data_IF_516739509437
#
_entry.id   IF_516739509437
#
_cell.length_a   1.000
_cell.length_b   1.000
_cell.length_c   1.000
_cell.angle_alpha   90.00
_cell.angle_beta   90.00
_cell.angle_gamma   90.00
#
_symmetry.space_group_name_H-M   'P 1'
#
loop_
_entity.id
_entity.type
_entity.pdbx_description
1 polymer ?
#
# COMPACT_ATOMS: atom_id res chain seq x y z
N UNK A 1 46.44 23.90 16.49
CA UNK A 1 45.76 23.43 17.38
C UNK A 1 44.49 23.15 16.31
N UNK A 2 44.04 21.92 16.20
CA UNK A 2 43.39 20.99 15.07
C UNK A 2 41.83 21.14 15.43
N UNK A 3 41.15 21.95 14.63
CA UNK A 3 39.46 22.31 14.70
C UNK A 3 39.12 21.18 13.76
N UNK A 4 38.56 19.98 14.87
CA UNK A 4 37.18 18.99 14.44
C UNK A 4 36.10 19.22 14.76
N UNK A 5 35.93 19.31 13.10
CA UNK A 5 34.25 19.51 12.79
C UNK A 5 33.65 18.26 12.65
N UNK A 6 32.44 18.27 13.67
CA UNK A 6 31.93 17.19 13.68
C UNK A 6 30.78 17.54 12.90
N UNK A 7 30.78 16.54 11.96
CA UNK A 7 29.76 16.96 10.59
C UNK A 7 28.79 15.65 11.71
N UNK A 8 27.18 15.92 12.35
CA UNK A 8 26.31 15.40 12.62
C UNK A 8 25.25 15.20 11.40
N UNK A 9 25.76 13.72 10.23
CA UNK A 9 24.64 13.62 9.68
C UNK A 9 23.25 13.03 10.73
N UNK A 10 22.21 13.98 10.73
CA UNK A 10 20.89 13.60 10.81
C UNK A 10 20.24 13.01 9.84
N UNK A 11 20.55 11.40 9.50
CA UNK A 11 20.30 10.68 8.17
C UNK A 11 18.35 10.78 9.37
N UNK A 12 17.69 10.84 8.61
CA UNK A 12 16.05 10.59 8.69
C UNK A 12 16.38 8.43 8.71
N UNK A 13 16.05 8.20 10.13
CA UNK A 13 15.83 7.02 10.17
C UNK A 13 14.49 6.99 10.01
N UNK A 14 13.98 6.21 8.80
CA UNK A 14 12.47 6.01 8.86
C UNK A 14 12.52 4.66 9.65
N UNK A 15 11.28 5.59 10.69
CA UNK A 15 11.24 3.98 11.75
C UNK A 15 10.16 3.23 11.09
N UNK A 16 10.88 1.89 11.41
CA UNK A 16 9.63 0.64 10.94
C UNK A 16 8.62 0.69 12.24
N UNK A 17 7.51 1.00 12.33
CA UNK A 17 6.98 0.60 13.58
C UNK A 17 5.95 -0.14 13.06
N UNK A 18 5.77 -0.85 14.27
CA UNK A 18 4.62 -2.55 13.88
C UNK A 18 3.76 -2.25 15.07
N UNK A 19 2.77 -2.58 14.78
CA UNK A 19 1.31 -2.49 15.39
C UNK A 19 0.10 -3.46 15.25
N UNK A 20 -0.16 -3.99 16.17
CA UNK A 20 -1.14 -4.91 16.74
C UNK A 20 -2.70 -4.36 16.82
N UNK A 21 -3.64 -4.39 16.37
CA UNK A 21 -4.84 -4.13 15.75
C UNK A 21 -5.87 -5.18 16.15
N UNK A 22 -7.20 -4.97 16.24
CA UNK A 22 -8.55 -6.09 16.59
C UNK A 22 -9.48 -5.28 15.89
N UNK A 23 -10.31 -5.77 14.93
CA UNK A 23 -11.61 -4.55 14.39
C UNK A 23 -12.76 -5.46 14.80
N UNK A 24 -13.27 -5.05 15.05
CA UNK A 24 -15.09 -5.81 15.13
C UNK A 24 -15.90 -5.94 13.98
N UNK A 25 -15.44 -5.87 12.79
CA UNK A 25 -16.27 -6.14 11.36
C UNK A 25 -17.27 -6.89 11.86
N UNK A 26 -18.62 -6.78 12.32
CA UNK A 26 -19.28 -8.16 12.53
C UNK A 26 -20.31 -7.92 11.87
N UNK A 27 -20.36 -6.83 11.28
CA UNK A 27 -21.97 -6.36 10.24
C UNK A 27 -21.67 -7.54 9.25
N UNK A 28 -22.69 -7.20 8.30
CA UNK A 28 -22.74 -7.91 7.11
C UNK A 28 -22.78 -6.74 5.92
N UNK A 29 -23.19 -5.75 6.48
CA UNK A 29 -23.34 -4.34 5.89
C UNK A 29 -22.70 -3.47 5.88
N UNK A 30 -22.41 -3.08 6.92
CA UNK A 30 -21.23 -1.62 7.52
C UNK A 30 -19.94 -2.16 7.53
N UNK A 31 -18.87 -1.29 6.95
CA UNK A 31 -17.21 -1.10 6.85
C UNK A 31 -16.73 -0.24 7.83
N UNK A 32 -15.91 -0.89 8.39
CA UNK A 32 -15.45 -0.15 9.36
C UNK A 32 -13.69 0.25 8.89
N UNK A 33 -13.97 1.50 9.08
CA UNK A 33 -12.51 2.14 7.70
C UNK A 33 -11.21 2.61 9.09
N UNK A 34 -10.04 2.15 8.45
CA UNK A 34 -9.15 2.40 9.10
C UNK A 34 -7.60 2.83 8.53
N UNK A 35 -7.09 3.88 9.08
CA UNK A 35 -6.32 4.47 8.46
C UNK A 35 -4.81 4.47 9.05
N UNK A 36 -3.81 3.71 8.57
CA UNK A 36 -2.31 3.69 8.42
C UNK A 36 -2.17 4.88 8.95
N UNK A 37 -2.24 6.01 8.57
CA UNK A 37 -1.68 7.48 9.12
C UNK A 37 -2.19 7.59 10.51
N UNK A 38 -2.81 7.64 11.07
CA UNK A 38 -3.54 8.04 12.38
C UNK A 38 -3.17 6.54 13.73
N UNK A 39 -3.25 5.74 12.78
CA UNK A 39 -3.48 4.18 13.63
C UNK A 39 -4.48 3.87 14.38
N UNK A 40 -5.66 4.49 13.48
CA UNK A 40 -7.25 4.59 14.03
C UNK A 40 -8.02 4.25 13.08
N UNK A 41 -9.37 3.44 14.09
CA UNK A 41 -10.56 3.66 12.95
C UNK A 41 -11.44 4.98 13.22
N UNK A 42 -11.31 5.47 11.63
CA UNK A 42 -12.00 6.37 11.45
C UNK A 42 -13.52 6.68 11.79
N UNK A 43 -14.37 8.10 12.28
CA UNK A 43 -15.11 7.90 12.59
C UNK A 43 -16.32 8.60 11.45
N UNK A 44 -16.56 7.58 10.30
CA UNK A 44 -17.13 7.31 8.93
C UNK A 44 -18.68 8.50 8.84
N UNK A 45 -19.37 9.07 10.08
CA UNK A 45 -20.50 10.37 10.18
C UNK A 45 -19.89 11.24 11.29
N UNK A 46 -19.14 11.61 11.43
CA UNK A 46 -18.77 12.54 12.72
C UNK A 46 -19.26 13.74 11.77
N UNK A 47 -19.26 13.97 10.77
CA UNK A 47 -19.39 15.40 10.21
C UNK A 47 -20.94 15.30 8.45
N UNK A 48 -21.28 13.98 8.83
CA UNK A 48 -22.41 13.99 7.44
C UNK A 48 -21.29 12.89 6.32
N UNK A 49 -20.10 12.61 6.25
CA UNK A 49 -19.59 12.18 5.35
C UNK A 49 -19.54 11.15 4.89
N UNK A 50 -19.84 10.21 4.23
CA UNK A 50 -19.19 8.93 4.05
C UNK A 50 -18.01 8.69 3.81
N UNK A 51 -17.36 7.63 4.43
CA UNK A 51 -15.78 7.61 4.33
C UNK A 51 -15.26 7.03 2.98
N UNK A 52 -16.68 6.63 2.16
CA UNK A 52 -16.04 6.34 0.65
C UNK A 52 -15.53 7.24 -0.41
N UNK A 53 -15.80 8.59 0.07
CA UNK A 53 -15.87 9.67 -0.86
C UNK A 53 -14.51 10.62 -0.04
N UNK A 54 -13.88 9.75 1.08
CA UNK A 54 -12.72 10.49 2.10
C UNK A 54 -11.16 10.28 1.53
N UNK A 55 -10.11 10.53 1.26
CA UNK A 55 -8.93 10.10 1.55
C UNK A 55 -8.14 9.52 2.64
N UNK A 56 -8.53 9.47 3.70
CA UNK A 56 -8.15 9.84 4.95
C UNK A 56 -8.02 8.25 5.61
N UNK A 57 -8.73 7.09 4.66
CA UNK A 57 -8.65 5.90 5.00
C UNK A 57 -8.31 4.90 4.07
N UNK A 58 -7.28 3.67 4.50
CA UNK A 58 -6.96 2.95 3.85
C UNK A 58 -7.06 1.45 3.43
N UNK A 59 -8.03 1.10 4.08
CA UNK A 59 -8.37 -0.13 4.65
C UNK A 59 -9.49 -0.09 5.11
N UNK A 60 -10.62 -1.06 4.79
CA UNK A 60 -11.48 -0.98 5.34
C UNK A 60 -12.18 -2.83 5.72
N UNK A 61 -13.27 -2.96 6.10
CA UNK A 61 -13.24 -4.70 6.99
C UNK A 61 -14.80 -4.42 7.14
N UNK A 62 -15.26 -5.77 6.62
CA UNK A 62 -16.78 -5.76 6.64
C UNK A 62 -16.64 -7.57 6.91
N UNK A 63 -16.87 -8.12 7.58
CA UNK A 63 -17.14 -9.82 8.06
C UNK A 63 -15.49 -9.96 8.04
N UNK A 64 -15.34 -11.51 7.21
CA UNK A 64 -14.07 -11.32 6.89
C UNK A 64 -13.42 -10.67 5.30
N UNK A 65 -14.19 -9.68 4.54
CA UNK A 65 -13.88 -9.24 3.46
C UNK A 65 -13.22 -7.96 3.87
N UNK A 66 -11.99 -7.47 2.86
CA UNK A 66 -11.46 -6.62 2.84
C UNK A 66 -11.39 -5.64 2.00
N UNK A 67 -11.47 -4.37 2.13
CA UNK A 67 -11.20 -3.33 0.99
C UNK A 67 -9.99 -2.40 1.14
N UNK A 68 -9.70 -1.86 -0.50
CA UNK A 68 -8.48 -1.02 0.11
C UNK A 68 -8.90 0.52 -0.56
N UNK A 69 -8.65 1.97 -0.40
CA UNK A 69 -9.20 2.50 -1.01
C UNK A 69 -8.81 3.08 -2.20
N UNK A 70 -9.43 2.48 -3.28
CA UNK A 70 -8.79 2.19 -4.46
C UNK A 70 -10.35 1.53 -5.55
N UNK A 71 -9.94 1.52 -6.90
CA UNK A 71 -10.19 0.96 -7.59
C UNK A 71 -12.41 1.18 -7.48
N UNK A 72 -13.21 0.25 -7.46
CA UNK A 72 -14.52 0.61 -7.41
C UNK A 72 -14.91 1.36 -5.91
N UNK A 73 -14.13 1.25 -4.84
CA UNK A 73 -14.04 0.96 -3.52
C UNK A 73 -14.27 2.79 -2.88
N UNK A 74 -13.13 3.46 -3.74
CA UNK A 74 -12.44 4.69 -2.96
C UNK A 74 -11.62 5.16 -4.27
N UNK A 75 -11.77 6.68 -4.06
CA UNK A 75 -10.84 7.37 -5.19
C UNK A 75 -9.66 7.79 -4.63
N UNK A 76 -9.32 6.60 -3.51
CA UNK A 76 -8.18 7.11 -3.45
C UNK A 76 -6.42 6.04 -4.25
N UNK A 77 -5.43 5.70 -4.71
CA UNK A 77 -4.27 5.04 -5.34
C UNK A 77 -4.11 3.80 -4.09
N UNK A 78 -5.00 3.82 -3.11
CA UNK A 78 -4.55 1.97 -2.89
C UNK A 78 -4.34 0.66 -3.67
N UNK A 79 -4.50 -0.22 -2.68
CA UNK A 79 -4.22 -1.50 -3.30
C UNK A 79 -3.56 -2.63 -2.53
N UNK A 80 -3.83 -4.12 -2.90
CA UNK A 80 -3.02 -4.99 -2.35
C UNK A 80 -2.11 -5.91 -3.09
N UNK A 81 -0.86 -6.40 -2.38
CA UNK A 81 -0.46 -7.55 -2.94
C UNK A 81 -0.16 -8.65 -2.16
N UNK A 82 -0.24 -9.38 -2.72
CA UNK A 82 -0.13 -11.01 -1.78
C UNK A 82 0.76 -11.97 -2.58
N UNK A 83 1.88 -12.35 -1.94
CA UNK A 83 2.55 -13.59 -2.40
C UNK A 83 2.17 -14.59 -2.00
N UNK A 84 1.63 -15.90 -2.43
CA UNK A 84 0.83 -17.09 -1.87
C UNK A 84 2.25 -18.05 -1.91
N UNK A 85 3.41 -17.88 -2.12
CA UNK A 85 4.61 -18.92 -2.21
C UNK A 85 5.30 -18.45 -1.31
N UNK A 86 4.89 -17.49 -0.52
CA UNK A 86 5.32 -17.39 0.90
C UNK A 86 4.90 -16.98 2.22
N UNK A 87 5.00 -17.28 3.28
CA UNK A 87 4.08 -16.95 4.67
C UNK A 87 5.01 -16.14 5.35
N UNK A 88 4.28 -14.93 6.41
CA UNK A 88 4.85 -14.20 7.02
C UNK A 88 5.45 -15.05 8.56
N UNK A 89 5.11 -16.35 8.48
CA UNK A 89 5.39 -17.35 10.19
C UNK A 89 7.16 -17.31 9.31
N UNK A 90 7.49 -17.06 8.37
CA UNK A 90 8.71 -17.17 7.92
C UNK A 90 9.61 -15.95 7.61
N UNK A 91 8.93 -14.80 6.99
CA UNK A 91 9.16 -14.20 5.96
C UNK A 91 9.35 -12.51 7.35
N UNK A 92 8.43 -12.65 8.41
CA UNK A 92 8.04 -11.14 9.15
C UNK A 92 9.15 -10.25 9.63
N UNK A 93 10.23 -10.92 9.78
CA UNK A 93 11.35 -10.59 10.46
C UNK A 93 12.47 -10.49 9.24
N UNK A 94 12.55 -10.73 8.33
CA UNK A 94 13.05 -11.02 7.11
C UNK A 94 13.02 -9.98 6.44
N UNK A 95 11.70 -9.67 5.70
CA UNK A 95 11.28 -9.00 5.05
C UNK A 95 11.17 -7.66 5.13
N UNK A 96 11.92 -6.61 4.52
CA UNK A 96 13.16 -5.36 4.83
C UNK A 96 11.97 -4.06 3.82
N UNK A 97 11.97 -4.56 2.79
CA UNK A 97 11.47 -4.16 1.57
C UNK A 97 10.20 -4.80 0.84
N UNK A 98 9.45 -3.89 0.21
CA UNK A 98 8.51 -4.62 -0.85
C UNK A 98 9.24 -5.08 -1.99
N UNK A 99 8.48 -6.43 -2.55
CA UNK A 99 9.27 -6.95 -3.56
C UNK A 99 9.12 -5.87 -5.05
N UNK A 100 10.08 -5.72 -6.13
CA UNK A 100 10.00 -5.06 -6.98
C UNK A 100 8.92 -5.60 -7.83
N UNK A 101 8.91 -4.77 -8.91
CA UNK A 101 7.38 -4.76 -9.95
C UNK A 101 6.12 -5.61 -9.58
N UNK A 102 5.82 -5.51 -8.47
CA UNK A 102 4.52 -5.76 -8.10
C UNK A 102 3.28 -5.50 -8.63
N UNK A 103 2.46 -5.63 -9.41
CA UNK A 103 1.21 -5.21 -9.78
C UNK A 103 0.05 -4.91 -8.30
N UNK A 104 -0.07 -4.29 -8.27
CA UNK A 104 -1.04 -3.65 -6.79
C UNK A 104 -2.48 -3.83 -7.54
N UNK A 105 -3.10 -4.94 -7.13
CA UNK A 105 -4.74 -5.24 -7.11
C UNK A 105 -5.37 -4.14 -6.67
N UNK A 106 -6.08 -3.31 -7.06
CA UNK A 106 -7.39 -2.38 -6.92
C UNK A 106 -8.55 -3.23 -6.54
N UNK A 107 -9.51 -2.83 -5.82
CA UNK A 107 -10.72 -3.12 -5.80
C UNK A 107 -11.79 -3.24 -6.50
N UNK A 108 -12.29 -4.46 -6.95
CA UNK A 108 -13.15 -4.80 -7.53
C UNK A 108 -14.75 -5.51 -7.57
N UNK A 109 -15.78 -5.64 -8.13
CA UNK A 109 -16.88 -5.95 -7.94
C UNK A 109 -16.86 -7.17 -7.73
N UNK A 110 -17.07 -7.97 -6.71
CA UNK A 110 -17.21 -9.72 -6.16
C UNK A 110 -18.52 -10.30 -5.74
N UNK A 111 -19.09 -11.25 -6.39
CA UNK A 111 -20.07 -12.42 -5.74
C UNK A 111 -20.32 -13.20 -5.04
N UNK A 112 -19.52 -13.09 -4.05
CA UNK A 112 -19.53 -13.73 -2.70
C UNK A 112 -19.62 -13.20 -1.37
N UNK A 113 -20.32 -11.90 -1.40
CA UNK A 113 -21.16 -11.02 0.35
C UNK A 113 -21.97 -11.49 0.56
N UNK A 114 -22.17 -12.09 1.56
CA UNK A 114 -23.38 -13.40 1.95
C UNK A 114 -24.20 -11.87 2.75
N UNK A 115 -25.43 -12.58 2.14
CA UNK A 115 -26.75 -11.54 2.43
C UNK A 115 -27.95 -12.32 3.43
N UNK A 116 -27.71 -11.78 4.69
CA UNK A 116 -28.44 -12.54 5.96
C UNK A 116 -29.85 -12.25 5.65
N UNK A 117 -30.32 -11.67 5.08
CA UNK A 117 -32.01 -11.64 4.90
C UNK A 117 -32.33 -12.82 3.83
N UNK A 118 -31.61 -13.08 2.67
CA UNK A 118 -32.13 -13.45 1.31
C UNK A 118 -31.06 -15.36 1.61
N UNK A 119 -30.14 -15.17 2.25
CA UNK A 119 -29.32 -16.50 2.69
C UNK A 119 -28.52 -16.69 1.45
N UNK A 120 -28.50 -15.90 0.14
CA UNK A 120 -27.88 -16.31 -0.94
C UNK A 120 -26.37 -14.94 -0.98
N UNK A 121 -25.71 -15.23 -1.95
CA UNK A 121 -24.57 -14.37 -1.86
C UNK A 121 -24.86 -13.03 -3.04
N UNK A 122 -24.32 -12.00 -2.64
CA UNK A 122 -24.76 -10.95 -3.36
C UNK A 122 -23.13 -10.36 -4.01
N UNK A 123 -23.45 -9.33 -4.81
CA UNK A 123 -22.49 -8.31 -4.83
C UNK A 123 -21.98 -7.43 -3.86
N UNK A 124 -20.56 -7.25 -3.39
CA UNK A 124 -19.91 -6.48 -3.04
C UNK A 124 -18.93 -6.08 -3.65
N UNK A 125 -18.04 -5.07 -3.11
CA UNK A 125 -16.71 -4.57 -3.22
C UNK A 125 -15.74 -4.91 -2.65
N UNK A 126 -14.64 -5.45 -2.90
CA UNK A 126 -13.72 -5.71 -2.01
C UNK A 126 -12.30 -5.83 -3.26
N UNK A 127 -11.02 -6.11 -2.33
CA UNK A 127 -9.97 -6.30 -2.65
C UNK A 127 -9.57 -7.79 -2.86
N UNK A 128 -9.39 -8.10 -4.09
CA UNK A 128 -9.44 -9.14 -4.91
C UNK A 128 -7.85 -10.35 -4.16
N UNK A 129 -7.14 -8.84 -3.77
CA UNK A 129 -5.62 -9.70 -3.48
C UNK A 129 -6.05 -10.23 -2.10
N UNK A 130 -6.37 -9.46 -1.03
CA UNK A 130 -6.80 -9.58 0.23
C UNK A 130 -7.64 -10.48 0.59
N UNK A 131 -8.41 -10.97 -0.21
CA UNK A 131 -9.06 -12.50 -0.26
C UNK A 131 -8.54 -13.67 -0.04
N UNK A 132 -7.26 -13.63 -0.34
CA UNK A 132 -6.21 -14.69 0.10
C UNK A 132 -5.84 -14.87 1.61
N UNK A 133 -6.32 -13.79 2.47
CA UNK A 133 -5.75 -13.99 3.81
C UNK A 133 -6.38 -15.04 4.44
N UNK A 134 -7.60 -15.81 4.21
CA UNK A 134 -8.11 -16.86 4.83
C UNK A 134 -9.46 -17.63 4.40
N UNK A 135 -9.69 -18.52 4.55
CA UNK A 135 -10.63 -19.40 3.80
C UNK A 135 -11.78 -19.86 4.66
N UNK A 136 -12.87 -20.19 4.68
CA UNK A 136 -13.98 -21.42 5.12
C UNK A 136 -13.25 -22.49 4.66
N UNK A 137 -13.49 -23.61 6.04
CA UNK A 137 -13.67 -24.89 5.90
C UNK A 137 -14.76 -25.09 6.44
N UNK A 138 -15.80 -25.94 6.81
CA UNK A 138 -16.30 -26.31 7.65
C UNK A 138 -17.31 -25.52 8.74
N UNK A 139 -17.38 -23.83 8.29
CA UNK A 139 -17.91 -23.04 8.85
C UNK A 139 -16.48 -22.15 9.50
N UNK A 140 -15.13 -22.94 9.74
CA UNK A 140 -14.45 -21.96 10.19
C UNK A 140 -13.41 -21.41 9.47
N UNK A 141 -13.39 -20.05 10.02
CA UNK A 141 -12.13 -19.30 8.98
C UNK A 141 -10.57 -20.18 9.31
N UNK A 142 -9.89 -20.19 8.43
CA UNK A 142 -8.31 -20.78 8.58
C UNK A 142 -7.63 -19.38 7.31
N UNK A 143 -6.91 -18.62 8.55
CA UNK A 143 -5.78 -17.66 7.58
C UNK A 143 -4.94 -18.33 7.17
N UNK A 144 -4.52 -18.45 6.33
CA UNK A 144 -3.61 -18.40 5.41
C UNK A 144 -1.66 -18.24 5.88
N UNK A 145 -1.79 -16.76 6.21
CA UNK A 145 -0.17 -16.66 6.74
C UNK A 145 0.40 -16.02 5.48
N UNK A 146 -0.24 -16.14 4.11
CA UNK A 146 0.29 -15.45 3.04
C UNK A 146 1.26 -14.25 3.49
N UNK A 147 2.65 -14.17 2.79
CA UNK A 147 2.88 -12.40 2.64
C UNK A 147 1.81 -11.64 1.62
N UNK A 148 1.73 -10.56 2.66
CA UNK A 148 0.49 -9.80 1.87
C UNK A 148 0.99 -8.14 1.96
N UNK A 149 1.36 -7.31 1.25
CA UNK A 149 1.20 -5.92 1.46
C UNK A 149 0.22 -5.07 0.96
N UNK A 150 -0.21 -3.92 2.16
CA UNK A 150 -1.39 -2.54 1.67
C UNK A 150 -0.80 -1.76 1.30
N UNK A 151 -0.98 -1.13 0.29
CA UNK A 151 -0.83 0.48 -0.26
C UNK A 151 -1.76 1.41 0.21
N UNK A 152 -1.49 2.22 0.66
CA UNK A 152 -2.76 3.34 0.95
C UNK A 152 -3.16 3.95 0.30
N UNK A 153 -4.17 4.88 0.33
CA UNK A 153 -4.63 5.69 -0.34
C UNK A 153 -4.05 6.74 -0.80
N UNK A 154 -2.89 7.10 -0.38
CA UNK A 154 -1.92 8.32 -1.13
C UNK A 154 -1.05 7.57 -1.93
N UNK A 155 -1.16 6.61 -2.34
CA UNK A 155 -0.29 5.54 -3.32
C UNK A 155 1.63 5.28 -3.00
N UNK A 156 1.82 5.68 -1.80
CA UNK A 156 3.07 6.08 -1.58
C UNK A 156 3.37 5.28 -0.74
N UNK A 157 3.04 4.78 0.65
CA UNK A 157 2.80 4.39 1.98
C UNK A 157 2.65 3.40 1.45
N UNK A 158 2.80 1.92 1.93
CA UNK A 158 2.83 0.63 2.24
C UNK A 158 2.97 0.06 3.41
N UNK A 159 2.57 -1.27 3.93
CA UNK A 159 2.59 -1.98 5.09
C UNK A 159 2.50 -3.22 4.90
N UNK A 160 3.30 -3.75 5.35
CA UNK A 160 3.56 -5.03 5.41
C UNK A 160 2.40 -5.53 6.03
N UNK A 161 1.34 -6.22 6.00
CA UNK A 161 -0.17 -6.87 6.33
C UNK A 161 0.22 -8.03 6.86
N UNK A 162 -0.31 -8.81 7.96
CA UNK A 162 -0.72 -9.54 8.37
C UNK A 162 -1.93 -10.23 8.70
N UNK A 163 -3.26 -10.66 8.82
CA UNK A 163 -4.30 -10.86 9.35
C UNK A 163 -4.12 -12.55 10.47
N UNK A 164 -4.50 -12.51 11.11
CA UNK A 164 -4.29 -13.80 11.57
C UNK A 164 -5.01 -14.50 12.48
N UNK A 165 -6.10 -13.58 12.38
CA UNK A 165 -7.57 -14.42 13.63
C UNK A 165 -9.02 -13.28 12.75
N UNK A 166 -9.94 -14.42 12.93
CA UNK A 166 -10.88 -14.57 12.56
C UNK A 166 -12.04 -13.86 14.10
N UNK A 167 -11.80 -14.37 15.13
CA UNK A 167 -12.65 -14.93 15.69
C UNK A 167 -12.25 -14.49 17.31
N UNK A 168 -13.31 -13.32 18.15
CA UNK A 168 -13.04 -12.83 19.49
C UNK A 168 -13.95 -13.93 20.44
N UNK A 169 -13.93 -14.14 21.29
CA UNK A 169 -15.22 -15.26 22.47
C UNK A 169 -16.24 -16.44 21.37
N UNK A 170 -15.59 -16.40 20.13
CA UNK A 170 -15.73 -17.72 19.29
C UNK A 170 -17.53 -16.31 18.50
N UNK A 171 -17.32 -15.20 18.64
CA UNK A 171 -17.67 -14.24 17.65
C UNK A 171 -16.83 -14.46 16.54
N UNK A 172 -17.84 -14.77 15.10
CA UNK A 172 -16.95 -14.17 14.51
C UNK A 172 -16.92 -13.05 13.24
N UNK A 173 -16.13 -12.50 12.54
CA UNK A 173 -15.85 -11.10 11.90
C UNK A 173 -15.48 -10.04 13.18
N UNK A 174 -14.54 -10.68 13.82
CA UNK A 174 -12.98 -10.06 14.63
C UNK A 174 -12.05 -10.15 14.04
N UNK A 175 -11.42 -9.14 13.21
CA UNK A 175 -10.27 -9.32 12.50
C UNK A 175 -9.40 -9.33 13.71
N UNK A 176 -8.00 -9.88 13.77
CA UNK A 176 -6.65 -9.87 14.51
C UNK A 176 -5.51 -9.49 13.78
N UNK A 177 -5.42 -8.08 13.19
CA UNK A 177 -3.86 -7.98 12.44
C UNK A 177 -2.86 -7.81 12.99
N UNK A 178 -1.77 -7.77 12.29
CA UNK A 178 -0.39 -7.05 12.58
C UNK A 178 -0.02 -6.67 11.50
N UNK A 179 0.59 -5.22 11.20
CA UNK A 179 1.07 -4.18 10.19
C UNK A 179 2.13 -3.41 10.65
N UNK A 180 3.41 -3.43 9.67
CA UNK A 180 4.60 -2.65 10.01
C UNK A 180 4.21 -1.12 8.69
N UNK A 181 4.84 -0.46 9.73
CA UNK A 181 4.89 0.76 8.47
C UNK A 181 6.75 1.18 7.91
N UNK A 182 6.32 2.15 7.22
CA UNK A 182 8.21 2.88 6.71
C UNK A 182 8.33 2.28 5.85
N UNK A 183 7.86 1.31 4.94
CA UNK A 183 7.85 0.56 3.39
C UNK A 183 7.18 1.54 2.33
N UNK A 184 7.75 1.89 1.42
CA UNK A 184 7.27 2.85 -0.06
C UNK A 184 6.72 1.81 -0.85
N UNK A 185 5.55 1.87 -2.05
CA UNK A 185 5.36 0.78 -2.91
C UNK A 185 6.73 1.65 -3.73
N UNK A 186 7.21 0.95 -4.47
CA UNK A 186 8.00 1.21 -5.63
C UNK A 186 7.39 0.86 -7.06
N UNK A 187 6.14 1.87 -6.35
CA UNK A 187 5.90 2.65 -7.34
C UNK A 187 6.70 3.34 -8.37
N UNK A 188 6.83 3.23 -9.37
CA UNK A 188 7.62 4.11 -10.53
C UNK A 188 6.75 5.12 -9.91
N UNK A 189 7.55 6.62 -9.24
CA UNK A 189 7.26 7.96 -9.35
C UNK A 189 8.02 8.61 -10.41
N UNK A 190 7.13 8.63 -11.69
CA UNK A 190 7.73 9.44 -12.79
C UNK A 190 8.58 10.49 -12.41
N UNK A 191 9.06 10.10 -13.06
CA UNK A 191 11.01 11.23 -12.68
C UNK A 191 11.80 10.83 -11.35
N UNK A 192 11.10 9.82 -10.21
CA UNK A 192 11.88 9.55 -9.18
C UNK A 192 12.91 8.49 -9.50
N UNK A 193 14.26 9.21 -10.14
CA UNK A 193 15.24 8.40 -11.03
C UNK A 193 16.50 7.65 -9.52
N UNK A 194 16.06 8.74 -8.59
CA UNK A 194 17.24 8.09 -7.42
C UNK A 194 16.47 6.86 -6.48
N UNK A 195 14.81 6.94 -6.53
CA UNK A 195 14.14 5.69 -6.07
C UNK A 195 14.13 6.58 -4.10
N UNK A 196 14.07 7.43 -4.01
CA UNK A 196 14.02 8.06 -3.18
C UNK A 196 12.67 8.71 -2.31
N UNK A 197 11.93 8.19 -3.26
CA UNK A 197 10.34 8.69 -3.26
C UNK A 197 9.84 10.27 -3.30
N UNK A 198 10.98 11.45 -3.72
CA UNK A 198 10.59 12.90 -3.78
C UNK A 198 11.11 12.81 -5.25
N UNK A 199 10.22 13.52 -6.39
CA UNK A 199 10.37 14.31 -7.50
C UNK A 199 11.54 15.32 -7.22
N UNK A 200 12.58 15.44 -7.49
CA UNK A 200 13.15 16.57 -7.30
C UNK A 200 14.91 17.23 -8.00
N UNK A 201 15.17 17.82 -7.53
CA UNK A 201 16.20 18.62 -8.17
C UNK A 201 17.52 17.21 -8.40
N UNK A 202 17.80 16.31 -7.29
CA UNK A 202 18.53 15.24 -7.40
C UNK A 202 18.56 13.87 -8.59
N UNK A 203 16.83 13.84 -8.76
CA UNK A 203 16.54 13.34 -9.90
C UNK A 203 17.26 13.65 -11.27
N UNK A 204 16.79 15.10 -11.43
CA UNK A 204 17.49 15.97 -12.38
C UNK A 204 19.01 15.80 -12.55
N UNK A 205 19.68 15.90 -11.18
CA UNK A 205 21.09 15.10 -11.98
C UNK A 205 21.22 14.14 -12.20
N UNK A 206 20.72 12.82 -12.05
CA UNK A 206 20.71 11.69 -12.76
C UNK A 206 20.70 12.05 -13.91
N UNK A 207 19.50 12.62 -14.70
CA UNK A 207 19.61 12.66 -16.34
C UNK A 207 20.41 13.27 -16.56
N UNK A 208 21.15 14.93 -16.32
CA UNK A 208 21.75 15.37 -16.61
C UNK A 208 23.28 14.46 -16.71
N UNK A 209 23.24 13.80 -15.47
CA UNK A 209 24.91 12.83 -15.88
C UNK A 209 24.50 11.70 -16.77
N UNK A 210 23.49 10.74 -16.66
CA UNK A 210 23.05 10.09 -17.84
C UNK A 210 23.44 10.84 -19.87
N UNK A 211 23.00 12.20 -19.96
CA UNK A 211 23.25 12.77 -20.65
C UNK A 211 24.79 13.22 -21.13
N UNK A 212 25.54 13.33 -19.91
CA UNK A 212 26.58 13.66 -19.92
C UNK A 212 27.99 13.27 -20.06
N UNK A 213 27.70 11.63 -19.80
CA UNK A 213 28.73 11.02 -19.40
C UNK A 213 28.52 9.46 -20.05
N UNK A 214 26.92 9.62 -20.93
CA UNK A 214 27.01 8.44 -22.20
C UNK A 214 27.44 7.32 -21.52
N UNK A 215 26.54 7.20 -20.43
CA UNK A 215 27.06 5.63 -19.94
C UNK A 215 26.10 4.26 -20.48
N UNK A 216 26.31 3.90 -21.42
CA UNK A 216 25.74 2.33 -22.07
C UNK A 216 25.34 1.73 -21.19
N UNK A 217 26.22 1.23 -20.15
CA UNK A 217 25.61 0.49 -19.20
C UNK A 217 24.67 0.56 -18.13
N UNK A 218 24.33 2.03 -17.92
CA UNK A 218 22.87 2.31 -17.61
C UNK A 218 21.39 2.52 -18.31
N UNK A 219 21.39 1.68 -18.59
CA UNK A 219 20.01 2.06 -19.12
C UNK A 219 18.43 1.94 -18.23
N UNK A 220 18.88 3.16 -17.99
CA UNK A 220 17.63 3.64 -16.55
C UNK A 220 16.64 3.49 -17.13
N UNK A 221 15.71 2.83 -17.90
CA UNK A 221 14.80 2.89 -18.83
C UNK A 221 13.72 3.63 -18.43
N UNK A 222 13.65 4.88 -17.04
CA UNK A 222 12.85 5.41 -16.59
C UNK A 222 13.43 7.00 -16.62
N UNK A 223 14.21 7.35 -17.28
CA UNK A 223 15.04 8.35 -17.53
C UNK A 223 14.50 8.74 -19.03
N UNK A 224 13.89 8.02 -19.46
CA UNK A 224 13.38 8.39 -21.26
C UNK A 224 11.80 9.19 -20.68
N UNK A 225 11.33 9.98 -20.18
CA UNK A 225 10.17 10.43 -19.65
C UNK A 225 9.14 10.95 -20.80
N UNK A 226 9.65 11.18 -21.96
CA UNK A 226 8.80 11.25 -23.16
C UNK A 226 8.59 9.84 -24.32
N UNK A 227 8.66 8.94 -23.70
CA UNK A 227 9.31 7.23 -24.13
C UNK A 227 9.53 7.78 -26.04
N UNK A 228 10.31 8.53 -26.57
CA UNK A 228 11.16 8.55 -27.66
C UNK A 228 12.31 7.79 -28.14
N UNK A 229 12.85 6.95 -27.21
CA UNK A 229 13.93 6.48 -26.77
C UNK A 229 15.71 7.08 -26.79
N UNK A 230 15.12 7.79 -26.99
CA UNK A 230 16.63 9.15 -26.22
C UNK A 230 16.12 9.51 -25.01
N UNK A 231 17.72 9.41 -24.32
CA UNK A 231 17.30 10.19 -22.77
C UNK A 231 18.09 11.88 -23.15
N UNK A 232 17.34 13.03 -23.23
CA UNK A 232 17.90 14.19 -23.43
C UNK A 232 17.20 15.46 -22.66
N UNK A 233 17.68 16.73 -23.38
CA UNK A 233 16.99 18.06 -22.81
C UNK A 233 15.71 17.73 -22.55
N UNK A 234 14.51 16.88 -23.28
CA UNK A 234 13.29 17.00 -23.62
C UNK A 234 12.75 16.29 -22.58
N UNK A 235 13.40 15.23 -21.86
CA UNK A 235 13.30 14.56 -20.51
C UNK A 235 13.61 15.51 -19.13
N UNK A 236 14.43 16.32 -19.65
CA UNK A 236 15.30 17.00 -18.23
C UNK A 236 13.76 17.74 -18.11
N UNK A 237 13.37 18.86 -19.24
CA UNK A 237 12.16 19.74 -19.45
C UNK A 237 10.78 19.41 -18.81
N UNK A 238 10.57 17.76 -19.07
CA UNK A 238 9.37 16.97 -18.32
C UNK A 238 9.69 16.59 -17.05
N UNK A 239 10.89 16.49 -16.46
CA UNK A 239 10.77 16.25 -14.87
C UNK A 239 11.19 17.35 -14.14
N UNK A 240 11.37 18.82 -15.19
CA UNK A 240 11.77 20.00 -13.96
C UNK A 240 9.96 20.43 -13.84
N UNK A 241 9.04 20.09 -15.30
CA UNK A 241 7.97 20.94 -15.59
C UNK A 241 7.29 19.85 -14.22
N UNK A 242 7.58 18.65 -14.11
CA UNK A 242 6.66 17.55 -12.68
C UNK A 242 7.18 18.11 -11.41
N UNK A 243 8.45 18.74 -11.07
CA UNK A 243 8.71 19.33 -9.94
C UNK A 243 8.12 20.32 -9.79
N UNK A 244 8.03 21.61 -10.77
CA UNK A 244 7.08 22.80 -10.94
C UNK A 244 5.62 22.62 -10.74
N UNK A 245 4.96 21.35 -10.89
CA UNK A 245 3.69 21.33 -10.72
C UNK A 245 3.44 20.65 -9.59
N UNK A 246 4.02 19.88 -8.80
CA UNK A 246 4.03 19.49 -7.51
C UNK A 246 4.35 20.82 -6.49
#
# INVERSE_FOLDING_TARGET
MIKIIIFVFLGSIYSQDEYLRIIQATSYTDWIYYSFESHSILDCNSDGSNCEGAFDWDIAFQRKHMRTNSGMAGSGNGGAYVNTSLLWTNEWAETNSVPDNIFWQEDTLMNDFYDIISHTYVYGVKNPALNYWGFFDSQILYPTNYVMFVKSSNGQDVVKFWAYDYYENRIGGVISFRYQTGFGANDIITGDLNYDGNVNINDVIIIIDIILNYDLNNNNDFSDLNNDNFVDILDVLILINIILMN
#
